data_IF_465196675447
#
_entry.id   IF_465196675447
#
_cell.length_a   1.000
_cell.length_b   1.000
_cell.length_c   1.000
_cell.angle_alpha   90.00
_cell.angle_beta   90.00
_cell.angle_gamma   90.00
#
_symmetry.space_group_name_H-M   'P 1'
#
loop_
_entity.id
_entity.type
_entity.pdbx_description
1 polymer ?
#
# COMPACT_ATOMS: atom_id res chain seq x y z
N UNK A 1 59.54 12.35 17.08
CA UNK A 1 58.07 12.82 17.13
C UNK A 1 56.42 11.96 16.27
N UNK A 2 56.08 11.48 17.07
CA UNK A 2 54.71 10.47 16.44
C UNK A 2 53.66 11.56 16.64
N UNK A 3 53.20 12.26 15.29
CA UNK A 3 51.65 12.77 15.55
C UNK A 3 50.82 11.79 15.40
N UNK A 4 49.66 11.73 16.42
CA UNK A 4 48.62 10.91 16.04
C UNK A 4 47.27 11.45 15.91
N UNK A 5 46.94 11.61 14.55
CA UNK A 5 45.78 12.62 14.19
C UNK A 5 44.62 11.83 14.49
N UNK A 6 43.92 11.69 14.79
CA UNK A 6 42.13 11.36 15.41
C UNK A 6 41.29 11.98 14.29
N UNK A 7 40.76 11.17 13.49
CA UNK A 7 39.95 11.51 12.43
C UNK A 7 38.51 11.11 13.24
N UNK A 8 37.76 12.07 13.75
CA UNK A 8 36.40 11.78 14.19
C UNK A 8 35.42 11.75 13.19
N UNK A 9 34.70 10.81 12.85
CA UNK A 9 33.89 10.35 11.75
C UNK A 9 32.77 10.23 12.76
N UNK A 10 32.32 11.80 12.21
CA UNK A 10 30.68 11.86 12.70
C UNK A 10 29.42 11.32 11.82
N UNK A 11 29.06 10.29 12.37
CA UNK A 11 27.83 9.42 11.30
C UNK A 11 26.82 10.14 11.31
N UNK A 12 26.21 10.73 10.24
CA UNK A 12 24.52 11.55 10.43
C UNK A 12 23.95 9.76 10.01
N UNK A 13 22.82 9.90 11.15
CA UNK A 13 22.20 8.75 10.65
C UNK A 13 20.93 9.29 9.94
N UNK A 14 20.71 8.83 8.75
CA UNK A 14 19.32 9.26 7.81
C UNK A 14 18.32 8.62 9.03
N UNK A 15 17.55 9.40 9.13
CA UNK A 15 16.47 9.02 9.37
C UNK A 15 15.31 9.15 7.80
N UNK A 16 14.87 7.29 7.32
CA UNK A 16 14.13 7.16 6.07
C UNK A 16 13.20 7.31 6.85
N UNK A 17 12.01 8.05 6.63
CA UNK A 17 10.63 8.41 6.95
C UNK A 17 9.57 7.75 6.57
N UNK A 18 9.40 6.80 7.03
CA UNK A 18 8.21 5.45 6.64
C UNK A 18 7.26 6.32 6.15
N UNK A 19 6.88 5.59 4.77
CA UNK A 19 5.80 5.83 3.67
C UNK A 19 4.49 5.32 4.11
N UNK A 20 3.56 6.03 5.08
CA UNK A 20 2.74 5.52 5.79
C UNK A 20 1.32 5.03 4.22
N UNK A 21 0.14 5.26 5.08
CA UNK A 21 -1.28 5.07 4.07
C UNK A 21 -1.05 6.57 2.52
N UNK A 22 -1.18 6.33 1.75
CA UNK A 22 -0.72 7.09 0.19
C UNK A 22 -1.94 7.44 -0.90
N UNK A 23 -2.24 8.25 -1.37
CA UNK A 23 -2.65 8.30 -2.59
C UNK A 23 -1.86 7.77 -3.84
N UNK A 24 -0.07 7.49 -4.12
CA UNK A 24 0.61 7.52 -4.87
C UNK A 24 -0.40 5.89 -5.72
N UNK A 25 0.47 5.92 -6.96
CA UNK A 25 0.07 5.27 -8.32
C UNK A 25 0.37 5.50 -9.71
N UNK A 26 0.69 4.48 -10.45
CA UNK A 26 1.11 4.53 -11.74
C UNK A 26 0.44 6.15 -12.41
N UNK A 27 1.01 6.45 -13.58
CA UNK A 27 0.36 7.95 -14.07
C UNK A 27 -0.99 7.55 -15.00
N UNK A 28 -1.26 6.08 -15.50
CA UNK A 28 -1.81 5.54 -15.76
C UNK A 28 -3.48 5.95 -14.72
N UNK A 29 -3.62 5.96 -13.53
CA UNK A 29 -4.10 6.33 -12.59
C UNK A 29 -5.12 7.72 -12.22
N UNK A 30 -3.93 8.45 -12.97
CA UNK A 30 -4.68 10.05 -13.41
C UNK A 30 -5.41 9.56 -14.62
N UNK A 31 -5.38 9.46 -15.83
CA UNK A 31 -6.32 9.20 -16.75
C UNK A 31 -7.36 8.15 -17.00
N UNK A 32 -7.14 6.99 -16.13
CA UNK A 32 -8.04 5.55 -15.97
C UNK A 32 -9.35 5.38 -15.30
N UNK A 33 -10.30 4.86 -16.08
CA UNK A 33 -11.93 4.60 -15.54
C UNK A 33 -11.90 4.24 -13.97
N UNK A 34 -11.37 3.85 -13.93
CA UNK A 34 -11.28 2.96 -12.42
C UNK A 34 -11.05 4.08 -11.33
N UNK A 35 -11.83 3.28 -10.01
CA UNK A 35 -12.23 4.59 -8.83
C UNK A 35 -12.30 3.16 -7.61
N UNK A 36 -11.98 4.00 -6.67
CA UNK A 36 -12.00 3.21 -5.25
C UNK A 36 -12.96 2.55 -5.04
N UNK A 37 -14.35 3.61 -4.90
CA UNK A 37 -15.36 3.13 -4.16
C UNK A 37 -16.35 2.15 -5.23
N UNK A 38 -15.69 2.08 -6.44
CA UNK A 38 -16.87 1.35 -7.10
C UNK A 38 -15.67 -0.51 -6.69
N UNK A 39 -14.98 -0.15 -6.79
CA UNK A 39 -13.53 -1.52 -6.48
C UNK A 39 -14.08 -2.19 -5.05
N UNK A 40 -14.26 -1.18 -4.11
CA UNK A 40 -14.49 -1.38 -2.60
C UNK A 40 -16.10 -2.28 -2.85
N UNK A 41 -17.13 -1.60 -3.52
CA UNK A 41 -18.36 -2.05 -3.59
C UNK A 41 -18.40 -3.88 -4.49
N UNK A 42 -17.07 -3.86 -5.34
CA UNK A 42 -17.05 -5.47 -6.08
C UNK A 42 -16.66 -6.26 -4.75
N UNK A 43 -15.69 -5.86 -3.72
CA UNK A 43 -14.72 -6.05 -3.19
C UNK A 43 -15.79 -6.88 -2.05
N UNK A 44 -16.71 -5.77 -1.62
CA UNK A 44 -17.81 -6.24 -0.40
C UNK A 44 -18.63 -7.08 -0.68
N UNK A 45 -18.92 -7.11 -2.55
CA UNK A 45 -19.66 -8.59 -2.28
C UNK A 45 -18.96 -9.85 -2.61
N UNK A 46 -17.34 -10.32 -2.54
CA UNK A 46 -16.68 -11.31 -2.59
C UNK A 46 -17.15 -12.00 -1.32
N UNK A 47 -17.23 -13.73 -1.75
CA UNK A 47 -18.17 -14.36 -0.37
C UNK A 47 -17.32 -15.52 -1.12
N UNK A 48 -16.35 -16.85 0.32
CA UNK A 48 -16.64 -16.16 1.65
C UNK A 48 -15.91 -15.00 1.84
N UNK A 49 -15.96 -14.29 3.04
CA UNK A 49 -15.32 -12.95 3.24
C UNK A 49 -14.17 -13.33 3.90
N UNK A 50 -13.71 -14.76 4.55
CA UNK A 50 -12.70 -15.50 5.03
C UNK A 50 -11.81 -15.90 3.84
N UNK A 51 -12.01 -15.83 2.61
CA UNK A 51 -11.62 -16.42 1.49
C UNK A 51 -10.19 -15.87 1.27
N UNK A 52 -9.04 -16.09 1.27
CA UNK A 52 -7.42 -15.58 1.56
C UNK A 52 -7.00 -15.03 -0.20
N UNK A 53 -6.02 -14.02 -0.20
CA UNK A 53 -5.44 -13.24 -0.97
C UNK A 53 -3.73 -13.35 -1.12
N UNK A 54 -3.09 -13.76 -1.09
CA UNK A 54 -1.64 -14.14 -1.20
C UNK A 54 -0.89 -12.76 -2.07
N UNK A 55 0.07 -12.57 -1.34
CA UNK A 55 0.77 -11.63 -2.15
C UNK A 55 0.65 -11.72 -4.09
N UNK A 56 0.58 -10.86 -4.18
CA UNK A 56 0.65 -10.16 -6.19
C UNK A 56 -0.65 -11.03 -6.55
N UNK A 57 -1.22 -11.20 -6.11
CA UNK A 57 -2.31 -12.09 -6.39
C UNK A 57 -3.57 -10.77 -7.12
N UNK A 58 -4.01 -10.95 -8.14
CA UNK A 58 -5.42 -9.45 -8.51
C UNK A 58 -6.51 -10.23 -8.09
N UNK A 59 -6.88 -9.13 -6.64
CA UNK A 59 -8.59 -9.51 -6.04
C UNK A 59 -9.49 -8.83 -7.02
N UNK A 60 -9.60 -7.20 -7.38
CA UNK A 60 -10.98 -7.17 -8.02
C UNK A 60 -9.98 -6.39 -8.63
N UNK A 61 -10.78 -6.06 -10.09
CA UNK A 61 -10.41 -5.09 -10.45
C UNK A 61 -12.03 -3.87 -11.08
N UNK A 62 -11.50 -2.24 -11.00
CA UNK A 62 -12.58 -1.89 -11.60
C UNK A 62 -11.71 -1.00 -12.82
N UNK A 63 -12.37 -0.90 -13.76
CA UNK A 63 -11.78 -0.27 -15.04
C UNK A 63 -10.18 -0.95 -15.79
N UNK A 64 -9.64 -0.14 -15.45
CA UNK A 64 -7.91 -0.24 -15.50
C UNK A 64 -7.47 -0.17 -14.37
N UNK A 65 -7.99 -0.32 -13.05
CA UNK A 65 -7.23 -0.48 -11.67
C UNK A 65 -7.37 -2.06 -10.93
N UNK A 66 -6.59 -2.02 -10.51
CA UNK A 66 -6.31 -3.50 -9.56
C UNK A 66 -6.01 -3.47 -8.18
N UNK A 67 -6.40 -3.93 -7.09
CA UNK A 67 -6.04 -4.35 -5.31
C UNK A 67 -5.75 -5.45 -5.65
N UNK A 68 -4.41 -5.57 -4.98
CA UNK A 68 -3.75 -6.63 -4.47
C UNK A 68 -2.92 -6.10 -3.46
N UNK A 69 -2.10 -7.26 -2.53
CA UNK A 69 -1.33 -7.39 -1.62
C UNK A 69 -0.19 -7.04 -2.61
N UNK A 70 1.47 -6.36 -1.42
CA UNK A 70 2.50 -6.56 -1.67
C UNK A 70 3.38 -6.68 -0.40
N UNK A 71 4.55 -6.40 -0.69
CA UNK A 71 5.43 -6.25 0.15
C UNK A 71 5.70 -7.18 1.58
N UNK A 72 5.45 -8.57 1.48
CA UNK A 72 5.18 -9.96 2.03
C UNK A 72 3.51 -9.76 2.68
N UNK A 73 2.69 -8.70 2.36
CA UNK A 73 1.14 -8.50 2.82
C UNK A 73 0.30 -9.83 1.78
N UNK A 74 -0.24 -10.23 2.89
CA UNK A 74 -1.49 -11.08 2.06
C UNK A 74 -2.75 -11.29 3.41
N UNK A 75 -3.95 -11.53 3.01
CA UNK A 75 -5.44 -10.86 3.93
C UNK A 75 -6.11 -11.73 3.38
N UNK A 76 -7.29 -11.78 3.71
CA UNK A 76 -8.83 -12.14 3.55
C UNK A 76 -9.89 -10.82 2.53
N UNK A 77 -10.67 -11.56 2.12
CA UNK A 77 -11.38 -10.46 1.46
C UNK A 77 -12.16 -9.13 2.43
N UNK A 78 -12.49 -9.46 2.96
CA UNK A 78 -12.58 -8.62 4.54
C UNK A 78 -11.57 -7.70 4.53
N UNK A 79 -10.84 -8.36 4.78
CA UNK A 79 -9.28 -7.38 5.20
C UNK A 79 -9.09 -6.46 4.62
N UNK A 80 -9.24 -6.86 2.51
CA UNK A 80 -9.27 -6.21 1.39
C UNK A 80 -10.52 -5.05 1.39
N UNK A 81 -11.41 -5.28 2.15
CA UNK A 81 -13.05 -4.38 2.09
C UNK A 81 -12.55 -2.65 2.88
N UNK A 82 -11.82 -3.61 3.69
CA UNK A 82 -11.69 -2.43 5.04
C UNK A 82 -9.90 -1.88 5.11
N UNK A 83 -9.52 -2.10 4.39
CA UNK A 83 -8.49 -1.34 3.52
C UNK A 83 -8.33 -0.73 2.64
N UNK A 84 -9.62 -1.08 1.43
CA UNK A 84 -9.90 0.17 0.41
C UNK A 84 -10.87 1.65 1.26
N UNK A 85 -11.65 0.95 2.59
CA UNK A 85 -12.32 1.78 3.12
C UNK A 85 -11.37 3.21 3.61
N UNK A 86 -10.12 2.65 4.54
CA UNK A 86 -8.61 3.27 5.15
C UNK A 86 -8.46 3.83 3.28
N UNK A 87 -8.40 3.95 2.72
CA UNK A 87 -8.31 4.29 1.30
C UNK A 87 -8.70 5.90 0.94
N UNK A 88 -10.11 5.84 0.96
CA UNK A 88 -11.08 6.13 0.65
C UNK A 88 -10.97 7.54 2.02
N UNK A 89 -10.85 7.27 3.11
CA UNK A 89 -11.34 7.80 4.34
C UNK A 89 -10.06 8.72 4.33
N UNK A 90 -8.70 8.44 3.92
CA UNK A 90 -7.70 9.17 3.37
C UNK A 90 -8.09 10.16 2.40
N UNK A 91 -8.68 9.93 1.41
CA UNK A 91 -8.94 10.94 0.74
C UNK A 91 -8.65 10.51 -0.90
N UNK A 92 -8.44 8.95 -1.41
CA UNK A 92 -7.33 8.51 -2.15
C UNK A 92 -9.04 8.40 -3.01
N UNK A 93 -8.79 8.54 -4.66
CA UNK A 93 -10.07 8.49 -5.52
C UNK A 93 -9.85 7.24 -6.11
N UNK A 94 -8.76 6.86 -6.43
CA UNK A 94 -8.29 6.09 -7.75
C UNK A 94 -7.48 5.27 -7.39
N UNK A 95 -6.33 5.55 -7.08
CA UNK A 95 -5.42 4.48 -6.57
C UNK A 95 -4.54 4.81 -5.35
N UNK A 96 -3.75 4.06 -4.55
CA UNK A 96 -3.18 4.25 -3.31
C UNK A 96 -2.56 3.30 -2.72
N UNK A 97 -1.74 3.30 -1.50
CA UNK A 97 -1.30 2.16 -0.76
C UNK A 97 -2.01 2.44 0.79
N UNK A 98 -2.16 1.36 1.42
CA UNK A 98 -2.70 1.52 2.84
C UNK A 98 -1.62 0.26 3.36
N UNK A 99 -0.58 0.29 4.46
CA UNK A 99 -0.13 -0.68 5.53
C UNK A 99 -1.14 -1.73 5.81
N UNK A 100 -0.60 -3.01 5.53
CA UNK A 100 -0.92 -3.69 6.34
C UNK A 100 -0.72 -4.25 7.82
N UNK A 101 0.73 -3.75 7.93
CA UNK A 101 1.27 -3.88 9.42
C UNK A 101 1.51 -2.98 10.42
N UNK A 102 1.80 -3.32 11.63
CA UNK A 102 2.11 -2.35 12.65
C UNK A 102 3.38 -1.09 12.27
N UNK A 103 3.34 -0.01 12.59
CA UNK A 103 4.36 1.08 12.13
C UNK A 103 3.79 2.15 10.96
N UNK A 104 2.60 2.01 10.38
CA UNK A 104 2.34 2.52 9.52
C UNK A 104 3.32 2.84 8.39
N UNK A 105 4.00 1.91 7.70
CA UNK A 105 5.24 1.58 6.81
C UNK A 105 4.48 0.87 5.35
N UNK A 106 4.05 1.24 4.26
CA UNK A 106 3.97 0.32 3.32
C UNK A 106 5.27 -0.33 2.96
N UNK A 107 6.24 -0.64 2.90
CA UNK A 107 7.77 -0.94 2.46
C UNK A 107 7.32 -2.79 4.13
N UNK A 108 6.48 -2.41 4.79
CA UNK A 108 6.61 -3.64 5.91
C UNK A 108 5.18 -4.49 5.33
N UNK A 109 4.59 -4.05 4.40
CA UNK A 109 3.36 -4.85 3.54
C UNK A 109 2.35 -3.88 3.57
N UNK A 110 1.41 -3.87 2.54
CA UNK A 110 0.50 -3.30 2.03
C UNK A 110 -0.49 -3.69 1.01
N UNK A 111 -1.76 -3.29 1.19
CA UNK A 111 -2.71 -3.14 0.20
C UNK A 111 -2.15 -2.27 -0.52
N UNK A 112 -2.13 -2.46 -1.79
CA UNK A 112 -2.35 -1.65 -3.39
C UNK A 112 -3.24 -1.44 -4.17
N UNK A 113 -3.47 -0.72 -4.39
CA UNK A 113 -4.64 -0.06 -5.86
C UNK A 113 -3.81 0.81 -6.63
N UNK A 114 -3.67 -0.13 -8.28
CA UNK A 114 -2.61 0.37 -9.29
C UNK A 114 -3.36 0.03 -10.56
N UNK A 115 -3.12 0.35 -11.74
CA UNK A 115 -2.74 0.09 -13.20
C UNK A 115 -1.96 -1.37 -13.24
#
# INVERSE_FOLDING_TARGET
MKYSMILSFSSLAATTSALGINCRGSFACGGGSGNLINLKSIVDNIQPRDRFYPAQQQIAFTGDTCAFFQNGASGTAEQVSADLQALLDHGCKKCGSVPTQPGNNVADGQLTVNY
#
